data_IF_488761107393
#
_entry.id   IF_488761107393
#
_cell.length_a   1.000
_cell.length_b   1.000
_cell.length_c   1.000
_cell.angle_alpha   90.00
_cell.angle_beta   90.00
_cell.angle_gamma   90.00
#
_symmetry.space_group_name_H-M   'P 1'
#
loop_
_entity.id
_entity.type
_entity.pdbx_description
1 polymer ?
#
# COMPACT_ATOMS: atom_id res chain seq x y z
N UNK A 1 9.41 -17.39 -27.85
CA UNK A 1 8.84 -16.46 -27.19
C UNK A 1 8.57 -16.51 -25.71
N UNK A 2 9.56 -15.82 -24.75
CA UNK A 2 8.94 -15.54 -23.55
C UNK A 2 9.22 -14.38 -22.97
N UNK A 3 8.40 -13.67 -22.95
CA UNK A 3 8.00 -12.21 -22.54
C UNK A 3 7.49 -12.39 -21.61
N UNK A 4 7.32 -13.32 -20.52
CA UNK A 4 6.60 -14.03 -19.55
C UNK A 4 6.82 -13.97 -18.00
N UNK A 5 7.91 -13.27 -17.61
CA UNK A 5 8.07 -13.38 -16.28
C UNK A 5 8.50 -11.41 -15.93
N UNK A 6 7.82 -10.85 -16.65
CA UNK A 6 7.33 -9.48 -15.87
C UNK A 6 6.34 -9.29 -15.22
N UNK A 7 6.18 -9.52 -13.71
CA UNK A 7 4.94 -9.12 -13.22
C UNK A 7 4.54 -8.04 -13.75
N UNK A 8 3.23 -8.07 -13.74
CA UNK A 8 2.10 -7.13 -14.37
C UNK A 8 2.13 -6.12 -13.49
N UNK A 9 1.78 -4.64 -14.19
CA UNK A 9 2.20 -3.81 -13.30
C UNK A 9 0.96 -3.82 -12.42
N UNK A 10 1.02 -3.06 -11.01
CA UNK A 10 -0.27 -2.49 -10.43
C UNK A 10 -1.73 -1.78 -11.13
N UNK A 11 -2.63 -2.47 -11.07
CA UNK A 11 -3.79 -1.56 -11.34
C UNK A 11 -4.09 -0.62 -10.07
N UNK A 12 -4.86 0.17 -10.46
CA UNK A 12 -5.70 0.69 -9.45
C UNK A 12 -6.66 0.50 -8.60
N UNK A 13 -7.00 -0.39 -9.16
CA UNK A 13 -7.97 -1.46 -8.67
C UNK A 13 -7.40 -2.32 -7.42
N UNK A 14 -6.38 -2.98 -8.11
CA UNK A 14 -5.44 -3.75 -6.98
C UNK A 14 -4.62 -2.84 -6.05
N UNK A 15 -4.35 -1.73 -5.65
CA UNK A 15 -4.17 -0.81 -5.18
C UNK A 15 -4.93 -0.28 -4.19
N UNK A 16 -5.73 -0.03 -4.49
CA UNK A 16 -7.05 0.14 -3.50
C UNK A 16 -7.33 -0.88 -2.37
N UNK A 17 -7.48 -2.33 -2.64
CA UNK A 17 -8.31 -3.45 -2.36
C UNK A 17 -6.93 -4.25 -1.73
N UNK A 18 -5.34 -3.94 -1.80
CA UNK A 18 -4.71 -4.34 -1.53
C UNK A 18 -4.21 -3.26 -0.07
N UNK A 19 -4.19 -2.24 -0.10
CA UNK A 19 -3.71 -0.77 0.63
C UNK A 19 -4.75 -0.04 1.27
N UNK A 20 -5.95 -0.55 0.71
CA UNK A 20 -7.02 0.35 1.13
C UNK A 20 -7.01 2.22 1.00
N UNK A 21 -6.11 2.10 -0.41
CA UNK A 21 -5.67 3.55 -0.88
C UNK A 21 -7.22 4.44 -1.21
N UNK A 22 -7.11 5.90 -1.63
CA UNK A 22 -8.41 6.10 -2.50
C UNK A 22 -7.65 6.33 -3.75
N UNK A 23 -8.54 6.42 -5.14
CA UNK A 23 -8.15 6.38 -6.65
C UNK A 23 -7.37 7.58 -6.83
N UNK A 24 -7.16 8.26 -6.65
CA UNK A 24 -6.32 9.49 -6.70
C UNK A 24 -4.75 9.49 -6.29
N UNK A 25 -4.66 8.72 -4.94
CA UNK A 25 -3.35 8.11 -4.30
C UNK A 25 -3.29 6.86 -5.29
N UNK A 26 -3.93 6.24 -5.41
CA UNK A 26 -3.70 5.00 -6.42
C UNK A 26 -3.02 4.69 -7.68
N UNK A 27 -3.77 6.13 -8.33
CA UNK A 27 -3.09 6.72 -9.75
C UNK A 27 -1.61 7.67 -9.45
N UNK A 28 -1.80 8.50 -8.68
CA UNK A 28 -0.04 9.09 -8.44
C UNK A 28 0.79 8.40 -7.82
N UNK A 29 0.24 7.14 -7.53
CA UNK A 29 2.05 6.15 -7.15
C UNK A 29 1.75 5.59 -8.22
N UNK A 30 0.97 5.17 -8.93
CA UNK A 30 1.35 4.22 -10.39
C UNK A 30 2.13 5.37 -11.24
N UNK A 31 1.40 6.19 -11.57
CA UNK A 31 2.10 7.69 -12.20
C UNK A 31 3.71 7.53 -11.72
N UNK A 32 3.76 7.76 -10.70
CA UNK A 32 4.98 7.87 -10.07
C UNK A 32 6.11 6.96 -9.88
N UNK A 33 5.55 5.86 -10.24
CA UNK A 33 6.00 4.52 -9.89
C UNK A 33 6.03 4.25 -11.49
N UNK A 34 5.30 4.04 -12.25
CA UNK A 34 5.42 3.77 -13.53
C UNK A 34 5.13 2.60 -13.45
N UNK A 35 3.53 1.68 -12.54
CA UNK A 35 3.47 0.80 -12.28
C UNK A 35 4.11 -0.05 -12.06
N UNK A 36 5.73 -0.03 -11.24
CA UNK A 36 6.72 -0.75 -10.66
C UNK A 36 5.94 -1.45 -9.40
N UNK A 37 5.53 -3.20 -9.69
CA UNK A 37 4.96 -3.73 -8.24
C UNK A 37 6.39 -3.52 -6.97
N UNK A 38 7.65 -3.98 -7.52
CA UNK A 38 8.69 -4.07 -6.45
C UNK A 38 8.74 -2.40 -5.32
N UNK A 39 8.58 -1.41 -6.29
CA UNK A 39 8.83 0.14 -5.49
C UNK A 39 7.41 0.09 -4.80
N UNK A 40 6.28 0.04 -5.94
CA UNK A 40 5.22 0.72 -4.65
C UNK A 40 5.02 -0.55 -3.75
N UNK A 41 5.06 -1.97 -3.48
CA UNK A 41 4.97 -2.58 -2.50
C UNK A 41 6.07 -1.94 -1.32
N UNK A 42 7.50 -1.87 -1.68
CA UNK A 42 8.56 -1.08 -0.78
C UNK A 42 7.63 0.24 -0.44
N UNK A 43 7.52 1.34 -0.91
CA UNK A 43 6.91 2.34 -0.39
C UNK A 43 5.46 2.00 0.39
N UNK A 44 4.54 1.79 -0.36
CA UNK A 44 3.18 1.47 0.89
C UNK A 44 3.04 0.50 1.96
N UNK A 45 4.20 -0.60 1.64
CA UNK A 45 4.43 -1.38 3.18
C UNK A 45 5.27 -0.63 4.29
N UNK A 46 5.73 0.48 3.97
CA UNK A 46 6.79 1.33 4.98
C UNK A 46 5.30 2.49 5.56
N UNK A 47 4.35 2.96 4.38
CA UNK A 47 3.38 3.57 5.30
C UNK A 47 2.06 2.84 6.16
N UNK A 48 2.02 1.58 5.43
CA UNK A 48 1.16 0.43 6.05
C UNK A 48 1.66 0.58 7.70
N UNK A 49 2.92 0.14 7.49
CA UNK A 49 3.72 0.32 9.38
C UNK A 49 3.23 0.96 10.06
N UNK A 50 3.31 2.03 9.39
CA UNK A 50 2.95 3.46 10.66
C UNK A 50 1.79 3.57 10.84
N UNK A 51 0.72 3.66 10.21
CA UNK A 51 -0.58 3.53 10.54
C UNK A 51 -1.00 2.48 11.53
N UNK A 52 -0.47 0.94 11.99
CA UNK A 52 -0.79 -0.01 12.60
C UNK A 52 -0.18 0.95 14.06
N UNK A 53 1.37 1.02 14.08
CA UNK A 53 1.77 1.55 15.48
C UNK A 53 0.65 2.50 15.94
N UNK A 54 0.24 3.56 14.83
CA UNK A 54 -0.37 4.82 15.03
C UNK A 54 -2.00 4.36 15.91
N UNK A 55 -2.55 3.32 16.40
CA UNK A 55 -3.50 2.84 16.96
C UNK A 55 -3.30 3.29 18.74
N UNK A 56 -3.48 4.37 19.09
CA UNK A 56 -3.34 4.68 20.65
C UNK A 56 -3.72 3.11 21.30
N UNK A 57 -3.01 3.02 21.78
CA UNK A 57 -3.31 1.59 23.04
C UNK A 57 -4.56 2.41 24.13
N UNK A 58 -6.05 2.39 23.56
CA UNK A 58 -6.78 2.20 24.63
C UNK A 58 -6.44 1.72 25.26
N UNK A 59 -5.43 2.43 26.53
CA UNK A 59 -4.94 2.47 27.86
C UNK A 59 -6.69 2.67 29.01
N UNK A 60 -7.78 1.55 28.68
CA UNK A 60 -8.24 1.32 29.16
C UNK A 60 -8.48 -0.17 30.48
N UNK A 61 -7.29 0.40 31.51
CA UNK A 61 -7.39 -0.21 32.07
C UNK A 61 -7.39 1.11 34.06
N UNK A 62 -8.81 0.54 34.44
CA UNK A 62 -8.92 0.08 35.44
C UNK A 62 -8.50 0.22 37.05
N UNK A 63 -9.98 0.98 37.56
CA UNK A 63 -10.13 1.29 38.60
C UNK A 63 -9.16 1.40 39.76
N UNK A 64 -9.30 2.65 40.48
CA UNK A 64 -9.22 2.42 41.89
C UNK A 64 -9.73 3.10 42.61
#
# INVERSE_FOLDING_TARGET
MDQSLRPEPYTVEQLQQKYSLSISKAVDILDRCNGDRALIDKMLKRCHQKQLDAHPKSDTDGSC
#
